data_IF_845909220637
#
_entry.id   IF_845909220637
#
_cell.length_a   1.000
_cell.length_b   1.000
_cell.length_c   1.000
_cell.angle_alpha   90.00
_cell.angle_beta   90.00
_cell.angle_gamma   90.00
#
_symmetry.space_group_name_H-M   'P 1'
#
loop_
_entity.id
_entity.type
_entity.pdbx_description
1 polymer ?
#
# COMPACT_ATOMS: atom_id res chain seq x y z
N UNK A 1 11.32 25.34 11.70
CA UNK A 1 10.80 24.01 10.83
C UNK A 1 9.35 23.88 10.72
N UNK A 2 8.44 23.94 9.98
CA UNK A 2 7.30 24.10 9.37
C UNK A 2 6.40 23.05 9.17
N UNK A 3 5.35 22.57 9.35
CA UNK A 3 4.28 21.45 9.11
C UNK A 3 4.43 20.78 8.01
N UNK A 4 5.10 21.50 6.87
CA UNK A 4 5.37 21.37 5.41
C UNK A 4 6.39 19.90 5.79
N UNK A 5 7.82 21.15 5.74
CA UNK A 5 9.08 20.53 6.11
C UNK A 5 8.80 18.83 6.75
N UNK A 6 8.23 18.85 7.94
CA UNK A 6 7.73 17.56 8.64
C UNK A 6 6.73 16.37 7.49
N UNK A 7 5.72 16.99 6.94
CA UNK A 7 5.75 16.07 6.35
C UNK A 7 6.14 15.54 4.83
N UNK A 8 7.21 16.41 4.65
CA UNK A 8 8.00 16.19 3.21
C UNK A 8 9.39 14.98 4.26
N UNK A 9 9.60 15.31 5.09
CA UNK A 9 10.78 14.21 6.29
C UNK A 9 10.22 13.24 6.54
N UNK A 10 8.58 13.52 6.40
CA UNK A 10 8.06 11.61 6.92
C UNK A 10 7.88 11.21 5.12
N UNK A 11 7.83 11.57 4.73
CA UNK A 11 7.08 11.14 3.02
C UNK A 11 9.04 10.40 2.83
N UNK A 12 10.10 11.43 3.07
CA UNK A 12 11.20 10.93 2.46
C UNK A 12 11.92 9.84 3.59
N UNK A 13 11.31 9.70 4.88
CA UNK A 13 12.34 8.86 5.63
C UNK A 13 11.36 7.47 5.13
N UNK A 14 9.99 7.32 4.99
CA UNK A 14 9.10 6.63 4.57
C UNK A 14 9.46 5.98 3.13
N UNK A 15 10.11 6.70 2.57
CA UNK A 15 10.85 6.03 0.98
C UNK A 15 12.34 5.93 1.33
N UNK A 16 12.77 5.90 2.15
CA UNK A 16 14.55 5.65 2.40
C UNK A 16 14.20 4.33 3.44
N UNK A 17 13.13 3.71 4.28
CA UNK A 17 13.18 2.43 4.89
C UNK A 17 12.82 1.50 4.41
N UNK A 18 12.73 1.60 2.43
CA UNK A 18 12.20 0.84 1.61
C UNK A 18 14.11 0.43 0.85
N UNK A 19 13.95 -1.22 1.96
CA UNK A 19 15.21 -1.90 1.67
C UNK A 19 14.77 -2.83 2.56
N UNK A 20 14.09 -4.54 2.04
CA UNK A 20 14.57 -5.24 1.57
C UNK A 20 14.03 -5.43 -0.39
N UNK A 21 14.78 -5.66 -0.72
CA UNK A 21 14.58 -6.23 -2.41
C UNK A 21 13.43 -7.29 -2.21
N UNK A 22 12.43 -7.70 -2.84
CA UNK A 22 11.48 -8.86 -3.18
C UNK A 22 11.98 -10.23 -2.64
N UNK A 23 11.73 -10.84 -2.57
CA UNK A 23 10.50 -12.03 -3.11
C UNK A 23 9.81 -12.96 -2.31
N UNK A 24 8.15 -12.89 -2.82
CA UNK A 24 7.69 -14.26 -2.95
C UNK A 24 6.37 -14.19 -3.46
N UNK A 25 6.71 -14.63 -4.83
CA UNK A 25 6.05 -14.44 -6.20
C UNK A 25 5.32 -13.80 -6.43
N UNK A 26 6.29 -13.21 -7.82
CA UNK A 26 5.62 -12.37 -9.02
C UNK A 26 3.67 -12.82 -9.67
N UNK A 27 3.70 -14.27 -9.07
CA UNK A 27 2.41 -15.22 -9.17
C UNK A 27 1.34 -14.66 -8.30
N UNK A 28 1.87 -14.31 -6.84
CA UNK A 28 0.90 -13.79 -6.13
C UNK A 28 0.62 -12.91 -6.00
N UNK A 29 1.06 -12.04 -6.55
CA UNK A 29 0.98 -10.29 -7.02
C UNK A 29 0.34 -10.37 -8.08
N UNK A 30 0.10 -11.35 -9.72
CA UNK A 30 -0.59 -11.21 -10.27
C UNK A 30 -2.16 -12.41 -10.18
N UNK A 31 -2.11 -12.62 -9.42
CA UNK A 31 -3.44 -13.51 -8.51
C UNK A 31 -3.90 -12.35 -7.51
N UNK A 32 -3.71 -11.67 -6.89
CA UNK A 32 -3.77 -10.49 -6.17
C UNK A 32 -4.82 -9.55 -6.75
N UNK A 33 -3.57 -9.14 -7.59
CA UNK A 33 -4.45 -8.33 -8.71
C UNK A 33 -5.73 -8.81 -9.47
N UNK A 34 -5.96 -10.12 -9.77
CA UNK A 34 -6.80 -10.40 -10.01
C UNK A 34 -8.35 -10.47 -9.54
N UNK A 35 -7.82 -11.17 -8.14
CA UNK A 35 -8.66 -11.32 -7.01
C UNK A 35 -9.73 -9.51 -6.50
N UNK A 36 -8.85 -8.49 -6.84
CA UNK A 36 -9.38 -7.41 -6.13
C UNK A 36 -9.73 -6.64 -7.46
N UNK A 37 -9.38 -6.33 -8.71
CA UNK A 37 -9.91 -6.66 -9.71
C UNK A 37 -11.72 -7.24 -9.43
N UNK A 38 -11.48 -8.17 -9.20
CA UNK A 38 -13.19 -9.11 -9.64
C UNK A 38 -14.09 -8.28 -8.21
N UNK A 39 -13.36 -8.18 -7.36
CA UNK A 39 -13.83 -6.89 -5.79
C UNK A 39 -14.34 -6.19 -5.99
N UNK A 40 -13.60 -4.70 -6.73
CA UNK A 40 -13.18 -3.87 -6.97
C UNK A 40 -12.66 -3.44 -5.86
N UNK A 41 -11.72 -3.46 -4.78
CA UNK A 41 -10.82 -3.30 -4.37
C UNK A 41 -9.96 -4.70 -3.39
N UNK A 42 -8.82 -4.02 -2.41
CA UNK A 42 -7.55 -4.95 -2.47
C UNK A 42 -8.11 -4.81 -1.22
N UNK A 43 -7.76 -6.04 -0.15
CA UNK A 43 -7.41 -6.36 1.35
C UNK A 43 -5.96 -5.72 1.69
N UNK A 44 -5.74 -5.19 2.51
CA UNK A 44 -4.06 -5.46 3.09
C UNK A 44 -3.14 -5.99 2.51
N UNK A 45 -3.41 -7.23 2.91
CA UNK A 45 -2.56 -8.78 2.53
C UNK A 45 -2.04 -8.57 0.51
N UNK A 46 -3.30 -8.74 0.01
CA UNK A 46 -3.54 -8.26 -1.20
C UNK A 46 -2.47 -7.06 -1.85
N UNK A 47 -3.26 -5.98 -1.33
CA UNK A 47 -2.50 -4.95 -2.12
C UNK A 47 -0.73 -4.66 -1.11
N UNK A 48 -0.06 -5.58 -0.57
CA UNK A 48 0.76 -5.60 0.31
C UNK A 48 1.90 -6.12 -1.00
N UNK A 49 1.11 -7.46 -0.92
CA UNK A 49 1.59 -8.45 -2.51
C UNK A 49 1.72 -7.85 -3.29
N UNK A 50 0.70 -6.90 -4.18
CA UNK A 50 0.57 -6.33 -5.19
C UNK A 50 2.04 -5.13 -5.70
N UNK A 51 1.98 -4.75 -4.32
CA UNK A 51 3.19 -3.21 -4.31
C UNK A 51 4.23 -3.58 -3.89
N UNK A 52 4.74 -5.19 -3.27
CA UNK A 52 5.78 -5.79 -2.52
C UNK A 52 6.44 -5.29 -1.46
N UNK A 53 5.64 -5.02 -0.94
CA UNK A 53 5.22 -4.26 0.60
C UNK A 53 5.21 -5.76 1.85
N UNK A 54 5.95 -5.16 2.96
CA UNK A 54 4.89 -5.53 4.00
C UNK A 54 3.38 -5.86 4.33
N UNK A 55 2.49 -6.45 4.95
CA UNK A 55 1.38 -6.00 5.27
C UNK A 55 1.29 -5.01 6.64
N UNK A 56 2.28 -4.88 7.25
CA UNK A 56 1.84 -4.26 8.46
C UNK A 56 2.62 -3.27 8.20
N UNK A 57 3.20 -2.57 7.22
CA UNK A 57 3.85 -1.22 6.44
C UNK A 57 1.98 -0.99 6.10
N UNK A 58 1.32 -1.84 4.93
CA UNK A 58 0.42 -1.22 4.73
C UNK A 58 -0.69 -0.96 5.30
N UNK A 59 -0.79 -1.55 6.74
CA UNK A 59 -2.20 -1.40 7.38
C UNK A 59 -1.52 -0.05 8.65
N UNK A 60 -0.22 0.17 8.52
CA UNK A 60 0.16 1.36 9.43
C UNK A 60 -0.56 2.89 8.38
N UNK A 61 -0.20 2.70 7.21
CA UNK A 61 -0.71 3.71 5.91
C UNK A 61 -1.83 3.48 5.98
N UNK A 62 -2.76 2.68 5.69
CA UNK A 62 -3.90 2.87 5.86
C UNK A 62 -4.88 3.46 7.25
N UNK A 63 -3.78 2.97 8.27
CA UNK A 63 -4.83 3.79 9.60
C UNK A 63 -3.90 5.09 10.14
N UNK A 64 -2.86 5.87 9.12
CA UNK A 64 -2.06 7.06 8.69
C UNK A 64 -3.27 7.95 7.94
N UNK A 65 -3.71 6.87 7.46
CA UNK A 65 -4.66 7.81 5.94
C UNK A 65 -3.58 8.31 4.78
N UNK A 66 -2.41 7.29 4.86
CA UNK A 66 -1.09 7.67 3.66
C UNK A 66 -2.08 6.56 2.21
N UNK A 67 -2.60 5.54 2.66
CA UNK A 67 -3.20 4.97 1.63
C UNK A 67 -5.11 5.09 1.81
N UNK A 68 -5.26 5.43 0.34
CA UNK A 68 -6.73 5.79 0.55
C UNK A 68 -7.34 4.36 0.78
N UNK A 69 -8.77 4.05 2.05
CA UNK A 69 -9.18 3.02 2.15
C UNK A 69 -10.93 3.55 1.70
N UNK A 70 -11.59 2.48 1.11
CA UNK A 70 -13.11 2.56 1.21
C UNK A 70 -14.05 2.39 2.43
N UNK A 71 -15.00 3.22 2.75
CA UNK A 71 -16.03 3.23 4.00
C UNK A 71 -16.13 1.69 4.00
N UNK A 72 -15.86 1.11 5.37
CA UNK A 72 -16.43 0.02 6.07
C UNK A 72 -15.35 -0.50 7.01
N UNK A 73 -14.66 0.33 7.80
CA UNK A 73 -13.67 0.70 8.55
C UNK A 73 -12.79 -0.86 7.93
N UNK A 74 -12.14 -1.78 9.49
CA UNK A 74 -11.78 -3.12 9.18
C UNK A 74 -12.08 -4.45 9.08
N UNK A 75 -11.79 -5.15 8.05
CA UNK A 75 -9.94 -5.13 7.40
C UNK A 75 -10.24 -3.58 6.28
N UNK A 76 -9.70 -3.32 6.05
CA UNK A 76 -9.28 -2.07 5.05
C UNK A 76 -9.72 -2.72 3.78
N UNK A 77 -10.32 -1.42 2.96
CA UNK A 77 -10.30 -1.52 1.65
C UNK A 77 -9.41 -1.17 1.14
N UNK A 78 -8.76 -1.38 0.12
CA UNK A 78 -8.11 -0.57 -1.12
C UNK A 78 -8.33 -0.07 -1.97
N UNK A 79 -8.90 0.92 -2.78
CA UNK A 79 -9.53 0.91 -3.95
C UNK A 79 -8.22 0.66 -5.04
N UNK A 80 -8.65 0.33 -6.12
CA UNK A 80 -7.44 -0.09 -7.10
C UNK A 80 -6.89 1.00 -7.70
N UNK A 81 -7.21 1.88 -7.81
CA UNK A 81 -6.50 3.26 -7.80
C UNK A 81 -5.09 3.74 -7.24
N UNK A 82 -4.96 2.88 -5.94
CA UNK A 82 -4.39 3.14 -5.44
C UNK A 82 -2.71 2.68 -5.81
N UNK A 83 -3.29 1.14 -6.53
CA UNK A 83 -2.22 0.23 -7.54
C UNK A 83 -0.85 1.58 -7.88
N UNK A 84 -2.07 1.97 -8.93
CA UNK A 84 -1.42 2.89 -9.99
C UNK A 84 -0.26 4.27 -9.24
N UNK A 85 -0.75 4.39 -8.32
CA UNK A 85 -0.20 5.43 -7.43
C UNK A 85 1.05 4.94 -6.75
N UNK A 86 0.96 3.96 -6.56
CA UNK A 86 1.69 2.75 -5.59
C UNK A 86 2.98 2.18 -6.57
N UNK A 87 2.42 1.82 -7.59
CA UNK A 87 3.55 1.31 -8.43
C UNK A 87 4.35 1.73 -9.05
N UNK A 88 4.02 3.31 -9.13
CA UNK A 88 5.39 4.62 -10.07
C UNK A 88 6.43 4.90 -9.21
N UNK A 89 6.83 4.18 -7.38
CA UNK A 89 7.71 4.41 -6.83
C UNK A 89 8.07 2.92 -6.16
#
# INVERSE_FOLDING_TARGET
MTNADRKLLRFIADRLQILPLLSKDAMSAAFCRQNGRTRGWYTTKEFAAVVGRNEDYITQRCRGGSIKTLPGGKPYRIPLSEETEWNLI
#
